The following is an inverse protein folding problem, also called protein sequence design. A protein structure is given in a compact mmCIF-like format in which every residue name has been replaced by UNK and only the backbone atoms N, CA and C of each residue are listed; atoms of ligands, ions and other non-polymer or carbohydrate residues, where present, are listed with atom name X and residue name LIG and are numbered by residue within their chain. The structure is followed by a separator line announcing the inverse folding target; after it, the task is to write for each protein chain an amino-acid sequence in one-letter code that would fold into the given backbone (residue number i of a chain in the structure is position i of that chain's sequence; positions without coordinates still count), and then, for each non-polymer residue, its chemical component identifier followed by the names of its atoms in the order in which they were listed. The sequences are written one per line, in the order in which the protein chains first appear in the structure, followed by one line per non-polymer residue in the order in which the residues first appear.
data_IF_780221689364
#
_entry.id   IF_780221689364
#
_cell.length_a   1.000
_cell.length_b   1.000
_cell.length_c   1.000
_cell.angle_alpha   90.00
_cell.angle_beta   90.00
_cell.angle_gamma   90.00
#
_symmetry.space_group_name_H-M   'P 1'
#
loop_
_entity.id
_entity.type
_entity.pdbx_description
1 polymer ?
#
# COMPACT_ATOMS: atom_id res chain seq x y z
N UNK A 1 39.56 -23.28 62.96
CA UNK A 1 39.12 -24.63 61.99
C UNK A 1 38.62 -24.14 61.02
N UNK A 2 38.97 -24.42 59.33
CA UNK A 2 38.12 -24.61 58.62
C UNK A 2 37.60 -25.86 58.03
N UNK A 3 36.39 -26.33 57.79
CA UNK A 3 36.29 -27.38 57.26
C UNK A 3 36.30 -27.45 55.96
N UNK A 4 37.43 -28.22 55.28
CA UNK A 4 37.32 -27.81 53.51
C UNK A 4 36.04 -29.02 52.84
N UNK A 5 35.35 -28.16 52.56
CA UNK A 5 33.94 -28.35 51.54
C UNK A 5 34.35 -29.78 50.81
N UNK A 6 33.68 -30.56 51.01
CA UNK A 6 34.23 -31.55 49.33
C UNK A 6 33.11 -31.32 48.64
N UNK A 7 33.31 -31.32 47.22
CA UNK A 7 32.75 -31.12 45.94
C UNK A 7 31.99 -32.43 45.61
N UNK A 8 32.52 -33.36 46.32
CA UNK A 8 31.87 -34.97 45.27
C UNK A 8 30.64 -35.40 46.26
N UNK A 9 29.93 -34.55 47.52
CA UNK A 9 28.63 -34.67 48.15
C UNK A 9 27.38 -34.89 46.97
N UNK A 10 26.97 -36.05 46.57
CA UNK A 10 25.58 -36.29 45.91
C UNK A 10 24.20 -36.16 46.19
N UNK A 11 24.16 -36.04 47.78
CA UNK A 11 22.91 -36.01 48.25
C UNK A 11 22.40 -34.79 48.51
N UNK A 12 22.94 -33.28 48.51
CA UNK A 12 22.28 -32.21 48.39
C UNK A 12 22.61 -31.10 47.87
N UNK A 13 22.53 -30.91 46.45
CA UNK A 13 22.35 -29.66 45.52
C UNK A 13 21.92 -28.49 46.07
N UNK A 14 22.63 -27.66 46.61
CA UNK A 14 22.01 -26.25 46.77
C UNK A 14 21.63 -25.32 45.71
N UNK A 15 20.87 -24.60 45.51
CA UNK A 15 20.31 -24.05 44.45
C UNK A 15 21.19 -23.02 43.49
N UNK A 16 21.75 -23.46 42.53
CA UNK A 16 22.98 -22.71 41.89
C UNK A 16 22.96 -23.53 40.41
N UNK A 17 22.57 -22.81 39.57
CA UNK A 17 22.79 -23.13 38.23
C UNK A 17 23.50 -24.01 38.01
N UNK A 18 22.93 -25.00 36.91
CA UNK A 18 23.66 -26.12 35.66
C UNK A 18 23.78 -25.20 34.62
N UNK A 19 25.00 -24.82 34.29
CA UNK A 19 25.64 -24.65 32.93
C UNK A 19 26.31 -26.26 32.96
N UNK A 20 25.97 -26.81 31.96
CA UNK A 20 26.24 -28.17 30.92
C UNK A 20 26.98 -27.49 30.29
N UNK A 21 28.72 -28.07 30.54
CA UNK A 21 29.45 -27.47 28.99
C UNK A 21 29.22 -28.61 28.07
N UNK A 22 28.57 -28.94 27.12
CA UNK A 22 28.64 -29.55 25.52
C UNK A 22 30.02 -29.49 24.61
N UNK A 23 30.37 -30.69 25.00
CA UNK A 23 31.55 -30.90 24.03
C UNK A 23 31.06 -30.77 22.81
N UNK A 24 31.43 -30.12 21.62
CA UNK A 24 30.73 -29.65 20.78
C UNK A 24 31.73 -30.48 19.68
N UNK A 25 31.29 -31.25 18.68
CA UNK A 25 31.92 -31.95 17.41
C UNK A 25 32.73 -31.01 16.54
N UNK A 26 34.00 -31.13 15.66
CA UNK A 26 34.28 -30.03 14.94
C UNK A 26 33.25 -29.57 13.15
N UNK A 27 32.77 -30.56 13.23
CA UNK A 27 31.09 -30.61 11.81
C UNK A 27 30.45 -29.50 12.59
N UNK A 28 30.09 -29.66 13.64
CA UNK A 28 29.10 -28.48 14.45
C UNK A 28 29.80 -27.20 14.96
N UNK A 29 30.90 -27.00 15.03
CA UNK A 29 31.36 -25.42 14.99
C UNK A 29 31.17 -24.28 13.99
N UNK A 30 31.30 -25.02 12.52
CA UNK A 30 30.68 -24.86 11.42
C UNK A 30 28.86 -23.86 11.87
N UNK A 31 28.17 -24.70 12.06
CA UNK A 31 26.84 -23.95 12.79
C UNK A 31 27.10 -23.48 13.77
N UNK A 32 27.76 -23.38 14.46
CA UNK A 32 27.80 -22.89 15.77
C UNK A 32 28.02 -21.23 15.72
N UNK A 33 29.08 -21.35 14.47
CA UNK A 33 29.59 -19.35 13.43
C UNK A 33 28.38 -19.31 13.07
N UNK A 34 27.50 -19.71 12.38
CA UNK A 34 26.32 -19.20 11.69
C UNK A 34 25.22 -18.58 12.54
N UNK A 35 24.94 -19.64 13.84
CA UNK A 35 24.43 -19.07 14.76
C UNK A 35 24.89 -17.89 15.78
N UNK A 36 25.82 -18.14 15.38
CA UNK A 36 26.54 -16.89 16.20
C UNK A 36 26.98 -15.52 15.86
N UNK A 37 26.64 -15.76 14.10
CA UNK A 37 26.86 -14.40 13.82
C UNK A 37 25.14 -13.82 13.18
N UNK A 38 24.34 -14.89 13.17
CA UNK A 38 23.17 -14.31 13.75
C UNK A 38 22.54 -13.80 14.97
N UNK A 39 23.22 -14.29 16.01
CA UNK A 39 22.85 -13.46 17.04
C UNK A 39 23.63 -12.04 16.98
N UNK A 40 24.51 -12.36 16.66
CA UNK A 40 25.04 -11.12 16.74
C UNK A 40 24.56 -9.97 16.42
N UNK A 41 23.71 -10.28 14.81
CA UNK A 41 22.91 -9.63 14.11
C UNK A 41 21.58 -8.65 14.91
N UNK A 42 20.95 -9.23 16.16
CA UNK A 42 20.25 -9.02 16.96
C UNK A 42 20.36 -8.10 18.11
N UNK A 43 21.66 -7.22 18.27
CA UNK A 43 21.84 -6.26 19.19
C UNK A 43 22.06 -5.31 18.42
N UNK A 44 21.53 -4.30 17.50
CA UNK A 44 21.40 -3.35 16.36
C UNK A 44 20.24 -3.14 16.00
N UNK A 45 19.12 -2.73 16.59
CA UNK A 45 17.69 -2.33 16.72
C UNK A 45 16.81 -3.58 16.36
N UNK A 46 16.06 -4.01 17.89
CA UNK A 46 14.91 -4.89 17.62
C UNK A 46 13.72 -5.03 16.15
N UNK A 47 14.53 -5.34 15.24
CA UNK A 47 13.82 -5.89 13.82
C UNK A 47 12.72 -6.18 14.18
N UNK A 48 11.37 -5.71 14.37
CA UNK A 48 10.11 -6.60 14.68
C UNK A 48 9.80 -7.91 13.82
N UNK A 49 10.72 -9.19 14.41
CA UNK A 49 10.44 -10.66 14.07
C UNK A 49 9.02 -10.81 14.11
N UNK A 50 8.41 -9.98 14.04
CA UNK A 50 6.56 -10.59 14.08
C UNK A 50 5.87 -11.05 12.33
N UNK A 51 7.09 -11.17 11.59
CA UNK A 51 6.96 -11.57 10.37
C UNK A 51 7.55 -12.69 9.97
N UNK A 52 7.81 -13.82 10.76
CA UNK A 52 7.95 -15.15 10.32
C UNK A 52 6.78 -15.79 8.96
N UNK A 53 7.68 -15.67 7.71
CA UNK A 53 6.33 -16.63 6.83
C UNK A 53 5.76 -17.53 7.54
N UNK A 54 4.89 -17.34 7.66
CA UNK A 54 3.22 -18.73 8.34
C UNK A 54 3.45 -19.69 7.25
N UNK A 55 4.23 -20.62 7.80
CA UNK A 55 4.51 -21.93 7.09
C UNK A 55 3.38 -22.96 6.83
N UNK A 56 2.14 -22.79 7.65
CA UNK A 56 0.81 -23.32 7.80
C UNK A 56 -0.24 -22.75 6.34
N UNK A 57 0.47 -21.78 5.72
CA UNK A 57 -1.04 -20.94 5.16
C UNK A 57 -0.52 -21.69 3.44
N UNK A 58 -1.77 -22.19 2.58
CA UNK A 58 -1.62 -23.03 1.50
C UNK A 58 -1.40 -22.40 0.73
N UNK A 59 -0.43 -22.63 -0.39
CA UNK A 59 0.03 -22.33 -1.46
C UNK A 59 -0.84 -21.17 -2.60
N UNK A 60 -2.27 -22.26 -1.99
CA UNK A 60 -3.22 -21.18 -3.02
C UNK A 60 -3.51 -19.81 -2.70
N UNK A 61 -3.39 -19.68 -1.12
CA UNK A 61 -3.91 -18.46 -0.43
C UNK A 61 -2.89 -17.23 -0.61
N UNK A 62 -1.47 -18.47 -0.61
CA UNK A 62 -0.20 -17.28 -1.07
C UNK A 62 -0.26 -16.76 -2.03
N UNK A 63 -0.51 -17.68 -3.21
CA UNK A 63 -1.29 -17.03 -4.72
C UNK A 63 -2.14 -15.89 -4.63
N UNK A 64 -3.39 -16.15 -4.04
CA UNK A 64 -4.45 -15.14 -3.74
C UNK A 64 -3.55 -13.97 -3.01
N UNK A 65 -3.39 -14.01 -2.30
CA UNK A 65 -2.67 -12.86 -1.16
C UNK A 65 -1.68 -12.31 -1.82
N UNK A 66 -0.90 -12.81 -2.95
CA UNK A 66 0.09 -12.15 -3.78
C UNK A 66 -0.80 -11.64 -5.11
N UNK A 67 -1.51 -11.87 -5.61
CA UNK A 67 -2.49 -11.26 -6.52
C UNK A 67 -3.30 -9.82 -5.92
N UNK A 68 -4.15 -10.05 -4.64
CA UNK A 68 -4.32 -8.98 -4.49
C UNK A 68 -3.17 -7.85 -4.15
N UNK A 69 -1.75 -8.02 -3.57
CA UNK A 69 -0.68 -6.96 -3.27
C UNK A 69 -0.43 -6.57 -4.14
N UNK A 70 -0.49 -7.09 -5.33
CA UNK A 70 0.15 -6.81 -6.76
C UNK A 70 -1.26 -5.35 -7.35
N UNK A 71 -2.13 -6.08 -7.37
CA UNK A 71 -3.35 -5.23 -7.66
C UNK A 71 -2.65 -4.01 -6.61
N UNK A 72 -3.12 -4.27 -5.75
CA UNK A 72 -2.43 -2.37 -4.33
C UNK A 72 -1.88 -1.87 -5.40
N UNK A 73 -0.60 -2.70 -5.45
CA UNK A 73 0.82 -1.78 -5.77
C UNK A 73 0.67 -1.28 -7.15
N UNK A 74 -0.10 -1.78 -8.01
CA UNK A 74 -0.36 -0.94 -9.52
C UNK A 74 -1.60 -0.07 -9.65
N UNK A 75 -2.13 0.02 -8.42
CA UNK A 75 -3.50 0.98 -7.83
C UNK A 75 -2.49 2.30 -7.03
N UNK A 76 -1.56 1.73 -6.61
CA UNK A 76 -1.16 3.22 -5.49
C UNK A 76 -0.55 4.38 -5.89
N UNK A 77 -0.65 5.48 -5.87
CA UNK A 77 -0.51 6.70 -6.25
C UNK A 77 0.78 7.00 -7.02
N UNK A 78 1.44 6.31 -6.47
CA UNK A 78 2.90 6.50 -6.64
C UNK A 78 3.09 5.50 -7.98
N UNK A 79 2.05 4.56 -8.53
CA UNK A 79 2.71 4.18 -9.88
C UNK A 79 0.83 4.10 -10.76
N UNK A 80 0.05 4.23 -9.73
CA UNK A 80 -1.33 4.73 -10.41
C UNK A 80 -1.47 5.39 -12.08
N UNK A 81 -0.47 6.38 -12.60
CA UNK A 81 -0.25 6.92 -13.39
C UNK A 81 0.31 6.54 -14.58
N UNK A 82 1.56 5.83 -14.03
CA UNK A 82 2.52 4.99 -14.84
C UNK A 82 2.11 4.13 -15.54
N UNK A 83 1.12 3.20 -14.39
CA UNK A 83 0.05 2.10 -14.56
C UNK A 83 -0.91 2.47 -16.20
N UNK A 84 -1.57 3.41 -15.88
CA UNK A 84 -2.16 4.41 -16.77
C UNK A 84 -1.69 4.27 -18.34
N UNK A 85 -0.88 5.01 -18.40
CA UNK A 85 0.05 4.98 -19.34
C UNK A 85 0.41 3.90 -19.98
N UNK A 86 0.54 2.50 -19.33
CA UNK A 86 1.63 1.62 -19.33
C UNK A 86 1.46 0.83 -21.19
N UNK A 87 0.30 1.11 -21.44
CA UNK A 87 0.22 0.42 -22.79
C UNK A 87 0.49 1.56 -23.65
N UNK A 88 0.06 2.91 -23.34
CA UNK A 88 0.96 4.00 -24.88
C UNK A 88 2.02 3.40 -25.44
N UNK A 89 1.73 4.21 -26.52
CA UNK A 89 3.19 4.35 -27.45
C UNK A 89 4.31 5.12 -26.69
N UNK A 90 5.17 4.46 -26.48
CA UNK A 90 6.17 4.80 -26.15
C UNK A 90 7.11 5.31 -27.20
N UNK A 91 7.37 6.90 -26.95
CA UNK A 91 8.35 7.36 -27.46
C UNK A 91 9.68 7.41 -27.13
N UNK A 92 10.67 8.28 -28.51
CA UNK A 92 12.00 7.70 -27.85
C UNK A 92 12.86 8.55 -26.38
N UNK A 93 12.21 9.67 -26.09
CA UNK A 93 12.04 10.26 -24.55
C UNK A 93 11.84 9.24 -23.39
N UNK A 94 10.87 8.45 -24.05
CA UNK A 94 10.42 7.78 -22.56
C UNK A 94 11.25 6.72 -22.19
N UNK A 95 12.02 6.08 -23.84
CA UNK A 95 13.46 5.38 -23.49
C UNK A 95 14.22 5.78 -22.92
N UNK A 96 14.78 7.42 -23.08
CA UNK A 96 15.79 7.79 -22.62
C UNK A 96 15.63 8.11 -21.23
N UNK A 97 14.35 8.38 -20.55
CA UNK A 97 14.32 8.58 -19.18
C UNK A 97 14.62 7.42 -18.61
N UNK A 98 14.26 5.98 -18.93
CA UNK A 98 14.23 4.71 -18.53
C UNK A 98 15.73 4.26 -18.52
N UNK A 99 16.87 5.11 -19.04
CA UNK A 99 18.25 4.81 -19.02
C UNK A 99 18.70 4.11 -20.35
N UNK A 100 17.59 4.12 -21.26
CA UNK A 100 17.55 3.24 -22.44
C UNK A 100 17.21 2.06 -22.05
N UNK A 101 16.34 1.70 -21.15
CA UNK A 101 15.72 0.92 -20.77
C UNK A 101 14.56 0.82 -21.31
N UNK A 102 13.59 -0.79 -21.60
CA UNK A 102 12.41 -0.35 -21.57
C UNK A 102 11.43 0.16 -20.43
N UNK A 103 10.44 1.03 -20.81
CA UNK A 103 9.55 1.54 -19.26
C UNK A 103 8.68 0.65 -19.16
N UNK A 104 8.15 -0.20 -19.97
CA UNK A 104 7.19 -1.34 -19.11
C UNK A 104 8.10 -2.25 -18.21
N UNK A 105 8.88 -2.48 -18.83
CA UNK A 105 9.92 -3.31 -17.77
C UNK A 105 10.36 -2.43 -16.39
N UNK A 106 10.99 -1.26 -16.61
CA UNK A 106 11.16 -0.82 -15.70
C UNK A 106 9.97 -0.40 -14.32
N UNK A 107 8.86 -0.82 -14.97
CA UNK A 107 7.38 -0.35 -14.13
C UNK A 107 7.02 -1.42 -13.41
N UNK A 108 7.60 -2.70 -14.05
CA UNK A 108 6.79 -4.26 -13.92
C UNK A 108 8.31 -4.16 -12.20
N UNK A 109 9.34 -3.78 -12.45
CA UNK A 109 10.62 -3.86 -11.31
C UNK A 109 9.97 -3.07 -10.40
N UNK A 110 9.83 -1.57 -10.61
CA UNK A 110 9.39 -0.71 -9.49
C UNK A 110 8.34 -1.27 -8.68
N UNK A 111 7.65 -1.87 -9.37
CA UNK A 111 6.31 -2.67 -8.48
C UNK A 111 6.84 -3.53 -7.94
N UNK A 112 7.78 -4.59 -8.34
CA UNK A 112 7.91 -6.01 -7.84
C UNK A 112 8.79 -5.53 -6.71
N UNK A 113 10.02 -4.45 -6.58
CA UNK A 113 10.28 -3.84 -5.60
C UNK A 113 9.61 -3.68 -4.00
N UNK A 114 8.25 -2.78 -5.09
CA UNK A 114 7.74 -1.84 -3.84
C UNK A 114 7.12 -3.25 -3.25
N UNK A 115 6.23 -4.18 -3.65
CA UNK A 115 5.47 -5.72 -3.69
C UNK A 115 6.31 -6.13 -2.26
N UNK A 116 7.33 -6.45 -2.95
CA UNK A 116 8.10 -7.58 -1.61
C UNK A 116 8.85 -6.62 -0.66
N UNK A 117 8.77 -5.43 -0.71
CA UNK A 117 9.23 -4.64 0.41
C UNK A 117 8.42 -4.69 1.41
N UNK A 118 8.74 -5.29 2.93
CA UNK A 118 8.68 -4.93 3.84
C UNK A 118 7.56 -3.76 4.71
N UNK A 119 8.68 -2.65 4.39
CA UNK A 119 8.63 -1.28 4.51
C UNK A 119 6.78 -0.81 4.20
N UNK A 120 6.30 -1.48 3.43
CA UNK A 120 5.30 -1.06 2.32
C UNK A 120 3.86 -2.25 2.70
N UNK A 121 4.17 -3.02 3.47
CA UNK A 121 3.11 -4.02 4.23
C UNK A 121 2.16 -2.54 4.75
N UNK A 122 2.56 -1.63 5.79
CA UNK A 122 1.16 -1.23 5.93
C UNK A 122 -0.02 -0.98 4.68
N UNK A 123 0.79 -0.27 3.99
CA UNK A 123 -0.21 -0.06 3.09
C UNK A 123 -0.66 -0.80 1.75
N UNK A 124 0.09 -2.37 1.81
CA UNK A 124 -0.03 -2.98 0.80
C UNK A 124 -1.02 -3.86 1.14
N UNK A 125 -0.95 -4.03 2.40
CA UNK A 125 -1.84 -5.21 3.39
C UNK A 125 -3.45 -4.75 3.65
N UNK A 126 -4.08 -3.56 2.85
CA UNK A 126 -5.10 -3.44 2.89
C UNK A 126 -6.30 -3.54 2.22
N UNK A 127 -7.36 -4.46 2.13
CA UNK A 127 -8.27 -4.84 1.30
C UNK A 127 -8.98 -3.70 0.88
N UNK A 128 -9.15 -2.52 -0.06
CA UNK A 128 -10.14 -1.48 0.02
C UNK A 128 -11.32 -2.09 -0.56
N UNK A 129 -12.70 -1.34 -0.32
CA UNK A 129 -14.09 -1.35 -0.28
C UNK A 129 -14.46 -2.38 0.49
N UNK A 130 -13.90 -2.46 1.63
CA UNK A 130 -14.07 -3.87 2.16
C UNK A 130 -14.70 -3.36 3.68
N UNK A 131 -15.10 -2.24 3.92
CA UNK A 131 -15.35 -1.67 5.26
C UNK A 131 -17.39 -2.17 4.73
N UNK A 132 -17.89 -1.80 6.08
CA UNK A 132 -19.24 -2.73 5.84
C UNK A 132 -20.36 -2.45 5.40
N UNK A 133 -19.92 -0.66 4.92
CA UNK A 133 -21.43 0.25 4.32
C UNK A 133 -20.38 0.76 2.83
N UNK A 134 -19.25 0.04 2.54
CA UNK A 134 -18.47 0.66 1.07
C UNK A 134 -18.63 -0.78 -0.24
N UNK A 135 -18.77 -2.57 -0.22
CA UNK A 135 -19.13 -3.35 -0.96
C UNK A 135 -19.64 -4.45 0.41
N UNK A 136 -20.34 -5.00 -0.15
CA UNK A 136 -20.93 -5.99 1.27
C UNK A 136 -20.09 -7.36 0.84
N UNK A 137 -19.44 -7.47 -0.83
CA UNK A 137 -18.81 -9.05 -0.95
C UNK A 137 -17.59 -8.59 -0.41
N UNK A 138 -16.69 -7.27 0.12
CA UNK A 138 -15.14 -7.00 0.01
C UNK A 138 -15.45 -7.31 1.57
N UNK A 139 -16.24 -6.18 2.18
CA UNK A 139 -16.37 -6.83 3.38
C UNK A 139 -16.91 -8.30 3.86
N UNK A 140 -17.77 -9.44 3.56
CA UNK A 140 -17.67 -10.90 3.23
C UNK A 140 -16.51 -11.45 3.04
N UNK A 141 -15.66 -11.11 2.24
CA UNK A 141 -14.35 -11.54 2.17
C UNK A 141 -13.17 -11.06 3.24
N UNK A 142 -13.53 -10.11 3.71
CA UNK A 142 -12.39 -9.25 4.67
C UNK A 142 -12.66 -10.14 6.15
N UNK A 143 -14.05 -10.41 6.17
CA UNK A 143 -14.30 -10.37 7.75
C UNK A 143 -14.50 -12.76 7.77
N UNK A 144 -14.63 -13.20 6.46
CA UNK A 144 -14.99 -14.65 6.72
C UNK A 144 -13.44 -15.15 5.98
N UNK A 145 -12.76 -14.30 5.07
CA UNK A 145 -12.10 -15.60 4.48
C UNK A 145 -10.46 -14.88 4.54
N UNK A 146 -10.55 -13.70 5.81
CA UNK A 146 -9.20 -12.78 6.12
C UNK A 146 -8.21 -13.17 5.22
N UNK A 147 -8.13 -12.91 4.66
CA UNK A 147 -7.12 -12.63 3.61
C UNK A 147 -5.63 -11.98 4.12
N UNK A 148 -4.79 -12.49 4.53
CA UNK A 148 -3.26 -11.94 5.09
C UNK A 148 -2.47 -11.42 4.33
N UNK A 149 -2.53 -10.19 3.55
CA UNK A 149 -1.68 -10.13 2.25
C UNK A 149 -0.08 -9.73 2.43
N UNK A 150 0.27 -10.01 4.25
CA UNK A 150 1.52 -9.58 4.23
C UNK A 150 1.85 -11.89 4.01
N UNK A 151 1.41 -12.27 3.95
CA UNK A 151 1.64 -13.61 3.75
C UNK A 151 1.47 -13.99 2.21
N UNK A 152 2.76 -13.35 1.50
CA UNK A 152 2.65 -13.92 0.15
C UNK A 152 3.98 -13.99 -0.63
N UNK A 153 4.13 -14.73 -2.01
CA UNK A 153 5.14 -15.42 -2.56
C UNK A 153 5.92 -14.35 -2.98
N UNK A 154 7.07 -14.00 -2.75
CA UNK A 154 8.06 -13.26 -3.42
C UNK A 154 8.15 -13.04 -4.74
N UNK A 155 7.81 -12.07 -5.38
CA UNK A 155 7.51 -11.82 -6.92
C UNK A 155 8.13 -11.16 -7.55
N UNK A 156 8.98 -11.70 -8.69
CA UNK A 156 9.83 -10.83 -9.68
C UNK A 156 8.95 -10.26 -10.81
N UNK A 157 9.34 -8.93 -11.58
CA UNK A 157 8.97 -8.15 -12.36
C UNK A 157 7.94 -8.83 -13.29
N UNK A 158 8.58 -10.11 -13.42
CA UNK A 158 7.83 -10.87 -14.82
C UNK A 158 6.12 -11.44 -14.36
N UNK A 159 6.53 -12.40 -13.16
CA UNK A 159 5.16 -12.40 -12.50
C UNK A 159 4.65 -11.55 -11.97
N UNK A 160 4.82 -10.31 -11.94
CA UNK A 160 3.90 -9.22 -10.89
C UNK A 160 3.16 -8.74 -12.80
N UNK A 161 3.61 -9.02 -13.83
CA UNK A 161 2.85 -8.71 -14.84
C UNK A 161 2.11 -9.31 -15.65
N UNK A 162 2.58 -10.71 -15.24
CA UNK A 162 1.80 -11.82 -15.89
C UNK A 162 0.83 -11.80 -14.63
N UNK A 163 0.89 -11.80 -13.27
CA UNK A 163 -0.30 -11.55 -12.51
C UNK A 163 -1.75 -10.56 -12.79
N UNK A 164 -0.64 -9.62 -12.95
CA UNK A 164 -2.12 -8.54 -13.35
C UNK A 164 -2.80 -8.52 -14.84
N UNK A 165 -1.98 -8.96 -15.81
CA UNK A 165 -2.53 -9.15 -17.12
C UNK A 165 -3.78 -10.56 -16.60
N UNK A 166 -3.29 -11.42 -16.04
CA UNK A 166 -4.58 -12.72 -15.61
C UNK A 166 -5.35 -11.78 -14.91
N UNK A 167 -5.42 -11.03 -14.07
CA UNK A 167 -6.16 -10.69 -13.69
C UNK A 167 -7.30 -9.85 -14.45
N UNK A 168 -6.72 -8.30 -15.44
CA UNK A 168 -7.36 -7.83 -15.97
C UNK A 168 -8.16 -9.04 -17.24
N UNK A 169 -7.01 -9.68 -17.63
CA UNK A 169 -8.13 -10.60 -18.62
C UNK A 169 -9.10 -11.78 -18.05
N UNK A 170 -9.45 -12.08 -16.91
CA UNK A 170 -10.31 -12.87 -15.88
C UNK A 170 -11.38 -12.17 -15.58
N UNK A 171 -11.46 -10.63 -15.37
CA UNK A 171 -12.00 -9.58 -15.24
C UNK A 171 -13.07 -9.10 -17.22
N UNK A 172 -12.20 -9.47 -17.71
CA UNK A 172 -12.80 -9.09 -19.12
C UNK A 172 -13.54 -10.11 -19.39
N UNK A 173 -13.09 -11.10 -19.38
CA UNK A 173 -14.12 -12.16 -19.25
C UNK A 173 -15.28 -12.52 -18.88
N UNK A 174 -15.40 -12.24 -17.37
CA UNK A 174 -16.40 -11.85 -17.01
C UNK A 174 -17.08 -10.92 -17.18
N UNK A 175 -17.38 -9.70 -17.43
CA UNK A 175 -17.83 -8.71 -17.92
C UNK A 175 -18.35 -8.37 -19.49
N UNK A 176 -17.69 -9.14 -20.05
CA UNK A 176 -17.85 -8.59 -21.49
C UNK A 176 -18.29 -10.23 -22.73
N UNK A 177 -17.68 -11.39 -21.57
CA UNK A 177 -18.00 -12.65 -22.63
C UNK A 177 -19.43 -13.26 -21.71
N UNK A 178 -18.72 -13.87 -20.05
CA UNK A 178 -20.09 -13.87 -18.86
C UNK A 178 -21.35 -13.07 -18.87
N UNK A 179 -21.35 -12.26 -18.62
CA UNK A 179 -22.42 -11.26 -18.22
C UNK A 179 -23.15 -10.43 -19.39
N UNK A 180 -22.45 -11.06 -20.96
CA UNK A 180 -23.38 -10.54 -21.81
C UNK A 180 -23.48 -11.15 -22.68
N UNK A 181 -23.63 -12.82 -22.35
CA UNK A 181 -24.04 -13.94 -22.91
C UNK A 181 -25.81 -13.87 -22.97
N UNK A 182 -26.13 -14.44 -23.96
CA UNK A 182 -27.61 -14.49 -24.41
C UNK A 182 -28.41 -15.24 -23.57
N UNK A 183 -29.07 -14.74 -23.00
CA UNK A 183 -29.71 -15.81 -21.99
C UNK A 183 -29.36 -16.26 -20.68
N UNK A 184 -28.66 -15.10 -20.01
CA UNK A 184 -28.00 -14.64 -18.59
C UNK A 184 -27.91 -13.07 -18.38
N UNK A 185 -28.85 -12.44 -18.57
CA UNK A 185 -28.38 -11.08 -17.82
C UNK A 185 -28.62 -10.89 -16.33
N UNK A 186 -27.58 -10.78 -15.83
CA UNK A 186 -27.47 -10.03 -14.29
C UNK A 186 -26.48 -9.11 -14.21
N UNK A 187 -26.60 -8.01 -13.69
CA UNK A 187 -26.07 -7.02 -13.20
C UNK A 187 -24.90 -7.33 -11.53
N UNK A 188 -24.97 -8.87 -11.03
CA UNK A 188 -23.59 -8.51 -10.26
C UNK A 188 -23.03 -9.54 -10.70
N UNK A 189 -21.82 -8.93 -11.08
CA UNK A 189 -20.46 -9.64 -11.52
C UNK A 189 -19.80 -10.88 -10.67
N UNK A 190 -20.48 -10.69 -9.48
CA UNK A 190 -20.27 -12.04 -8.45
C UNK A 190 -20.71 -13.46 -8.98
N UNK A 191 -21.61 -13.41 -9.20
CA UNK A 191 -22.73 -14.54 -10.18
C UNK A 191 -22.58 -15.20 -11.17
N UNK A 192 -21.26 -14.22 -11.83
CA UNK A 192 -20.69 -15.01 -13.12
C UNK A 192 -18.81 -15.06 -13.06
N UNK A 193 -18.52 -14.99 -11.42
CA UNK A 193 -17.23 -15.48 -11.30
C UNK A 193 -16.77 -17.06 -11.45
N UNK A 194 -16.97 -17.76 -12.92
CA UNK A 194 -17.16 -19.12 -12.80
C UNK A 194 -15.66 -19.94 -13.01
N UNK A 195 -15.43 -20.98 -12.87
CA UNK A 195 -14.40 -21.56 -13.32
C UNK A 195 -14.07 -21.61 -14.65
N UNK A 196 -15.18 -21.84 -15.33
CA UNK A 196 -14.85 -21.07 -16.85
C UNK A 196 -14.36 -19.76 -17.69
N UNK A 197 -14.48 -18.95 -16.73
CA UNK A 197 -14.79 -17.54 -17.27
C UNK A 197 -13.23 -16.96 -16.17
N UNK A 198 -12.84 -17.69 -15.30
CA UNK A 198 -11.60 -17.42 -14.41
C UNK A 198 -10.45 -17.77 -14.98
N UNK A 199 -10.59 -19.00 -15.47
CA UNK A 199 -9.44 -19.92 -16.35
C UNK A 199 -9.02 -18.39 -16.82
N UNK A 200 -7.21 -18.52 -17.28
CA UNK A 200 -7.13 -17.35 -18.18
C UNK A 200 -6.12 -17.67 -19.22
N UNK A 201 -4.96 -18.95 -18.75
CA UNK A 201 -4.20 -19.58 -19.28
C UNK A 201 -4.94 -20.99 -18.84
N UNK A 202 -3.48 -22.19 -19.82
CA UNK A 202 -4.03 -23.51 -19.29
C UNK A 202 -3.28 -23.93 -17.75
N UNK A 203 -4.05 -24.22 -17.25
CA UNK A 203 -3.78 -24.54 -15.32
C UNK A 203 -3.47 -23.44 -15.03
N UNK A 204 -3.72 -21.85 -15.32
CA UNK A 204 -4.33 -20.72 -14.33
C UNK A 204 -5.43 -20.52 -14.44
N UNK A 205 -6.07 -20.52 -13.00
CA UNK A 205 -7.66 -19.96 -12.74
C UNK A 205 -7.31 -18.52 -11.65
N UNK A 206 -7.80 -17.50 -11.90
CA UNK A 206 -7.72 -16.46 -11.19
C UNK A 206 -8.85 -16.55 -10.26
N UNK A 207 -8.17 -16.65 -8.86
CA UNK A 207 -9.66 -16.26 -7.79
C UNK A 207 -10.74 -15.63 -8.22
N UNK A 208 -11.73 -16.02 -7.45
CA UNK A 208 -12.99 -15.03 -7.88
C UNK A 208 -12.48 -13.78 -6.95
N UNK A 209 -12.43 -13.32 -6.00
CA UNK A 209 -12.06 -12.74 -5.08
C UNK A 209 -10.98 -11.40 -6.06
N UNK A 210 -10.38 -11.91 -6.58
CA UNK A 210 -9.33 -11.28 -7.89
C UNK A 210 -9.60 -10.73 -8.57
N UNK A 211 -10.16 -11.03 -9.16
CA UNK A 211 -11.51 -10.93 -10.36
C UNK A 211 -12.53 -9.81 -9.73
N UNK A 212 -13.21 -9.99 -9.02
CA UNK A 212 -13.79 -9.02 -8.30
C UNK A 212 -13.73 -7.47 -7.48
N UNK A 213 -12.14 -8.13 -6.96
CA UNK A 213 -11.34 -6.88 -6.31
C UNK A 213 -10.88 -6.20 -7.56
N UNK A 214 -10.38 -6.86 -8.59
CA UNK A 214 -9.83 -5.85 -9.69
C UNK A 214 -11.03 -5.08 -10.35
N UNK A 215 -12.44 -5.35 -10.40
CA UNK A 215 -13.23 -4.77 -11.14
C UNK A 215 -13.60 -3.84 -10.31
N UNK A 216 -13.93 -3.32 -9.00
CA UNK A 216 -14.23 -2.42 -8.26
C UNK A 216 -12.97 -1.75 -8.12
N UNK A 217 -11.58 -2.14 -8.32
CA UNK A 217 -10.70 -1.04 -8.20
C UNK A 217 -10.41 -0.44 -10.03
N UNK A 218 -11.05 -1.09 -11.15
CA UNK A 218 -11.03 -0.47 -12.72
C UNK A 218 -12.40 0.70 -12.49
N UNK A 219 -13.78 0.26 -11.68
CA UNK A 219 -14.45 1.33 -11.70
C UNK A 219 -14.29 2.27 -10.85
N UNK A 220 -13.31 2.46 -10.02
CA UNK A 220 -13.06 3.76 -8.92
C UNK A 220 -11.48 4.53 -9.99
N UNK A 221 -11.12 3.53 -10.40
CA UNK A 221 -9.85 4.50 -11.89
C UNK A 221 -10.72 3.97 -13.42
N UNK A 222 -11.64 5.21 -13.75
CA UNK A 222 -11.85 4.39 -15.34
C UNK A 222 -11.19 5.10 -16.56
N UNK A 223 -9.83 5.73 -16.31
CA UNK A 223 -8.82 5.84 -16.93
C UNK A 223 -7.99 4.21 -17.16
N UNK A 224 -7.94 3.57 -16.39
CA UNK A 224 -7.04 2.40 -16.08
C UNK A 224 -8.33 1.60 -16.69
N UNK A 225 -9.39 1.55 -16.65
CA UNK A 225 -10.33 0.43 -17.95
C UNK A 225 -9.93 1.29 -19.37
N UNK A 226 -10.10 2.38 -19.68
CA UNK A 226 -9.93 3.12 -21.11
C UNK A 226 -8.55 2.28 -21.50
N UNK A 227 -7.38 2.52 -20.92
CA UNK A 227 -5.94 1.73 -21.09
C UNK A 227 -6.07 0.35 -21.78
N UNK A 228 -6.30 -0.29 -20.49
CA UNK A 228 -6.61 -1.79 -20.88
C UNK A 228 -7.79 -2.13 -22.01
N UNK A 229 -8.63 -1.75 -21.82
CA UNK A 229 -9.63 -2.18 -23.25
C UNK A 229 -8.93 -2.26 -24.29
N UNK A 230 -8.26 -0.96 -24.79
CA UNK A 230 -7.85 -1.05 -25.95
C UNK A 230 -6.97 -1.99 -26.46
N UNK A 231 -5.60 -2.89 -24.99
CA UNK A 231 -4.56 -3.54 -25.30
C UNK A 231 -5.22 -5.04 -25.68
N UNK A 232 -6.62 -5.18 -24.54
CA UNK A 232 -6.70 -6.72 -24.40
C UNK A 232 -7.87 -6.89 -25.41
N UNK A 233 -8.37 -6.24 -26.38
CA UNK A 233 -9.53 -6.34 -27.04
C UNK A 233 -8.85 -6.83 -28.53
N UNK A 234 -7.10 -7.14 -29.01
CA UNK A 234 -6.78 -7.61 -30.13
C UNK A 234 -6.38 -8.87 -29.43
N UNK A 235 -6.06 -9.02 -27.98
CA UNK A 235 -5.72 -10.48 -27.65
C UNK A 235 -6.58 -11.58 -27.36
N UNK A 236 -7.77 -10.98 -26.97
CA UNK A 236 -9.24 -11.47 -26.49
C UNK A 236 -9.54 -12.11 -28.07
N UNK A 237 -9.35 -11.68 -29.37
CA UNK A 237 -9.49 -11.94 -30.27
C UNK A 237 -8.49 -13.76 -30.44
N UNK A 238 -8.85 -14.64 -30.24
CA UNK A 238 -8.15 -15.48 -30.15
C UNK A 238 -7.26 -16.42 -31.40
N UNK A 239 -6.39 -16.33 -31.82
CA UNK A 239 -6.05 -17.05 -32.69
C UNK A 239 -6.34 -18.79 -32.74
N UNK A 240 -8.06 -18.55 -32.94
CA UNK A 240 -8.61 -19.53 -33.75
C UNK A 240 -8.28 -19.98 -34.98
N UNK A 241 -8.02 -20.81 -35.65
CA UNK A 241 -7.52 -21.02 -37.15
C UNK A 241 -6.83 -20.30 -38.23
N UNK A 242 -5.64 -20.64 -38.15
CA UNK A 242 -4.96 -21.05 -39.16
C UNK A 242 -3.44 -21.76 -38.89
N UNK A 243 -3.27 -23.32 -39.23
CA UNK A 243 -1.75 -23.31 -40.27
C UNK A 243 -2.41 -24.45 -40.42
N UNK A 244 -2.47 -24.84 -41.85
CA UNK A 244 -1.74 -25.43 -42.38
C UNK A 244 -0.92 -25.02 -43.56
N UNK A 245 -0.08 -25.83 -43.54
CA UNK A 245 0.88 -26.06 -44.30
C UNK A 245 0.95 -25.83 -45.64
N UNK A 246 2.45 -25.08 -46.05
CA UNK A 246 3.32 -24.63 -47.49
C UNK A 246 2.72 -23.77 -48.89
N UNK A 247 3.76 -22.53 -48.65
CA UNK A 247 4.25 -22.42 -49.51
C UNK A 247 3.66 -21.81 -51.17
N UNK A 248 3.60 -20.26 -50.55
CA UNK A 248 3.73 -19.49 -52.16
C UNK A 248 4.29 -18.11 -51.47
N UNK A 249 5.69 -17.99 -51.89
CA UNK A 249 5.56 -16.72 -52.70
C UNK A 249 4.70 -16.30 -53.56
N UNK A 250 4.30 -14.60 -53.32
CA UNK A 250 4.06 -13.86 -54.39
C UNK A 250 4.15 -12.59 -53.85
N UNK A 251 4.55 -11.32 -54.44
CA UNK A 251 4.27 -10.16 -54.83
C UNK A 251 3.53 -9.34 -54.57
N UNK A 252 2.88 -7.73 -54.44
CA UNK A 252 2.49 -6.71 -54.70
C UNK A 252 0.95 -7.17 -55.04
N UNK A 253 0.21 -6.16 -53.71
CA UNK A 253 -0.39 -5.15 -54.59
C UNK A 253 -0.53 -3.78 -54.03
N UNK A 254 -0.32 -2.42 -54.07
CA UNK A 254 -0.31 -1.18 -53.40
C UNK A 254 -1.98 -0.71 -53.92
N UNK A 255 -2.58 0.09 -53.05
CA UNK A 255 -4.01 0.45 -53.06
C UNK A 255 -3.46 2.00 -52.67
N UNK A 256 -3.49 3.02 -53.47
CA UNK A 256 -3.47 4.11 -53.21
C UNK A 256 -4.95 4.83 -53.35
N UNK A 257 -5.30 5.28 -52.04
CA UNK A 257 -6.52 6.40 -51.57
C UNK A 257 -6.72 7.08 -51.22
N UNK A 258 -6.25 8.26 -51.83
CA UNK A 258 -6.97 9.90 -51.47
C UNK A 258 -7.13 10.16 -50.65
N UNK A 259 -5.90 10.99 -50.15
CA UNK A 259 -6.12 12.37 -48.73
C UNK A 259 -6.83 13.45 -49.50
N UNK A 260 -8.02 13.27 -48.51
CA UNK A 260 -8.45 14.72 -48.04
C UNK A 260 -9.34 15.11 -46.91
N UNK A 261 -9.85 13.92 -46.18
CA UNK A 261 -10.56 13.73 -45.18
C UNK A 261 -9.94 13.83 -43.43
N UNK A 262 -8.42 13.31 -43.64
CA UNK A 262 -7.85 12.98 -42.56
C UNK A 262 -7.45 14.33 -41.96
N UNK A 263 -7.62 14.95 -42.35
CA UNK A 263 -6.86 16.14 -41.82
C UNK A 263 -7.47 16.92 -41.25
N UNK A 264 -9.20 17.19 -41.16
CA UNK A 264 -10.09 17.82 -40.73
C UNK A 264 -11.00 16.67 -39.72
N UNK A 265 -10.43 15.85 -39.07
CA UNK A 265 -11.02 15.09 -37.94
C UNK A 265 -9.78 14.75 -37.33
N UNK A 266 -8.71 14.97 -37.29
CA UNK A 266 -7.49 15.03 -36.69
C UNK A 266 -7.94 16.13 -36.04
N UNK A 267 -7.54 17.57 -36.67
CA UNK A 267 -8.36 18.87 -36.03
C UNK A 267 -9.47 18.87 -34.60
N UNK A 268 -10.18 17.66 -35.23
CA UNK A 268 -11.36 17.61 -33.89
C UNK A 268 -11.08 16.99 -32.86
N UNK A 269 -10.32 15.72 -33.05
CA UNK A 269 -9.90 14.61 -32.02
C UNK A 269 -8.59 15.60 -31.05
N UNK A 270 -7.87 16.85 -31.60
CA UNK A 270 -7.20 17.32 -31.03
C UNK A 270 -7.83 18.12 -29.80
N UNK A 271 -8.93 18.84 -30.78
CA UNK A 271 -9.70 19.47 -29.52
C UNK A 271 -10.65 19.34 -28.59
N UNK A 272 -11.11 17.76 -28.87
CA UNK A 272 -11.57 16.78 -28.30
C UNK A 272 -10.43 16.23 -26.78
N UNK A 273 -8.94 16.18 -27.33
CA UNK A 273 -7.87 15.51 -26.08
C UNK A 273 -7.57 16.80 -25.47
N UNK A 274 -7.37 17.90 -25.81
CA UNK A 274 -7.11 19.23 -25.25
C UNK A 274 -8.07 19.48 -24.01
N UNK A 275 -9.15 19.42 -24.62
CA UNK A 275 -10.12 19.75 -23.29
C UNK A 275 -10.88 18.68 -22.66
N UNK A 276 -10.83 17.31 -23.00
CA UNK A 276 -10.65 16.03 -22.12
C UNK A 276 -9.22 16.24 -21.10
N UNK A 277 -7.87 16.62 -21.54
CA UNK A 277 -6.95 16.35 -20.79
C UNK A 277 -7.05 17.60 -19.87
N UNK A 278 -7.29 18.93 -20.52
CA UNK A 278 -7.59 19.88 -19.04
C UNK A 278 -8.41 19.59 -17.91
N UNK A 279 -9.72 18.54 -18.56
CA UNK A 279 -10.64 18.41 -17.52
C UNK A 279 -10.00 17.44 -16.19
N UNK A 280 -8.80 15.85 -17.10
CA UNK A 280 -8.33 15.47 -16.21
C UNK A 280 -7.25 16.23 -15.06
N UNK A 281 -6.55 16.94 -15.51
CA UNK A 281 -5.86 17.64 -14.78
C UNK A 281 -6.37 18.54 -13.58
N UNK A 282 -7.39 19.09 -13.86
CA UNK A 282 -8.22 19.60 -13.19
C UNK A 282 -8.95 18.72 -11.77
N UNK A 283 -9.50 17.49 -12.09
CA UNK A 283 -9.90 16.77 -11.53
C UNK A 283 -8.57 16.06 -10.69
N UNK A 284 -7.24 15.81 -11.55
CA UNK A 284 -6.09 15.18 -10.57
C UNK A 284 -5.33 16.19 -9.53
N UNK A 285 -5.88 17.49 -9.96
CA UNK A 285 -5.10 18.34 -8.98
C UNK A 285 -6.09 18.82 -7.51
N UNK A 286 -7.32 18.15 -8.03
CA UNK A 286 -8.47 18.37 -6.95
C UNK A 286 -7.73 17.25 -6.12
N UNK A 287 -7.87 15.79 -6.53
CA UNK A 287 -8.06 14.72 -5.92
C UNK A 287 -6.49 14.88 -5.25
N UNK A 288 -5.16 15.20 -5.57
CA UNK A 288 -4.39 15.51 -4.93
C UNK A 288 -4.51 16.49 -3.42
N UNK A 289 -5.32 17.44 -3.82
CA UNK A 289 -5.51 18.05 -2.87
C UNK A 289 -6.62 17.46 -1.95
N UNK A 290 -7.53 16.28 -2.23
CA UNK A 290 -7.61 15.67 -1.22
C UNK A 290 -7.71 14.67 -1.07
N UNK A 291 -6.20 14.04 -1.15
CA UNK A 291 -5.37 12.91 -0.51
C UNK A 291 -4.49 13.56 0.72
N UNK A 292 -3.46 14.44 -0.03
CA UNK A 292 -2.89 15.63 0.95
C UNK A 292 -3.59 16.06 2.48
N UNK A 293 -5.04 16.44 2.06
CA UNK A 293 -5.74 16.97 3.07
C UNK A 293 -5.95 15.07 3.77
N UNK A 294 -6.12 14.66 3.27
CA UNK A 294 -6.42 12.84 4.16
C UNK A 294 -5.49 12.45 5.29
N UNK A 295 -4.33 12.39 4.29
CA UNK A 295 -2.89 12.68 4.77
C UNK A 295 -2.93 13.28 6.08
N UNK A 296 -3.21 14.58 5.70
CA UNK A 296 -2.51 15.47 6.99
C UNK A 296 -3.76 14.89 8.52
N UNK A 297 -4.98 14.86 7.81
CA UNK A 297 -6.11 14.85 9.13
C UNK A 297 -5.57 13.35 9.54
N UNK A 298 -4.82 12.30 9.15
CA UNK A 298 -4.68 11.43 9.30
C UNK A 298 -3.27 11.16 10.47
N UNK A 299 -2.74 12.24 10.03
CA UNK A 299 -1.22 12.57 10.88
C UNK A 299 -2.10 13.56 12.15
N UNK A 300 -2.79 14.21 12.04
CA UNK A 300 -3.35 14.85 13.09
C UNK A 300 -3.73 13.82 14.44
N UNK A 301 -4.38 13.13 13.79
CA UNK A 301 -5.60 11.68 14.45
C UNK A 301 -4.58 10.99 15.11
N UNK A 302 -3.38 10.38 14.37
CA UNK A 302 -2.06 9.50 15.40
C UNK A 302 -1.42 10.50 16.39
N UNK A 303 -1.23 11.99 16.23
CA UNK A 303 -0.81 12.70 16.87
C UNK A 303 -1.67 13.18 18.48
N UNK A 304 -2.77 12.80 18.40
CA UNK A 304 -3.74 13.00 19.17
C UNK A 304 -4.05 11.56 19.87
N UNK A 305 -3.82 10.56 19.49
CA UNK A 305 -3.99 8.96 19.76
C UNK A 305 -2.51 9.32 20.90
N UNK A 306 -1.22 9.27 20.29
CA UNK A 306 -0.26 9.10 20.99
C UNK A 306 -0.11 10.40 22.27
N UNK A 307 -0.85 11.41 21.73
CA UNK A 307 -0.87 12.59 23.20
C UNK A 307 -2.00 11.99 24.29
N UNK A 308 -2.95 11.42 23.92
CA UNK A 308 -3.55 10.55 24.99
C UNK A 308 -3.25 9.60 25.83
N UNK A 309 -2.29 8.74 25.42
CA UNK A 309 -1.77 7.55 25.61
C UNK A 309 -0.39 8.55 26.63
N UNK A 310 -0.10 9.26 26.31
CA UNK A 310 1.55 9.73 27.20
C UNK A 310 0.85 10.39 28.05
N UNK A 311 -0.17 11.13 28.02
CA UNK A 311 -1.28 11.93 28.92
C UNK A 311 -1.09 11.27 30.36
N UNK A 312 -2.12 9.74 30.25
CA UNK A 312 -2.12 9.26 31.04
C UNK A 312 -0.72 8.68 31.94
N UNK A 313 -0.27 8.21 30.86
CA UNK A 313 1.23 7.78 30.96
C UNK A 313 2.04 8.95 32.50
N UNK A 314 1.82 10.15 32.07
CA UNK A 314 2.54 11.01 32.72
C UNK A 314 1.95 11.03 34.31
N UNK A 315 0.57 10.92 34.21
CA UNK A 315 -0.68 10.71 35.54
C UNK A 315 -0.04 9.75 36.05
N UNK A 316 -0.16 8.47 35.98
CA UNK A 316 0.81 7.42 36.58
C UNK A 316 2.09 7.15 37.07
N UNK A 317 2.60 8.05 36.04
CA UNK A 317 4.54 8.27 36.80
C UNK A 317 4.26 8.90 38.10
N UNK A 318 3.89 10.30 38.10
CA UNK A 318 4.22 11.27 38.44
C UNK A 318 3.31 10.85 40.23
N UNK A 319 2.48 9.68 40.17
CA UNK A 319 2.27 9.37 41.26
C UNK A 319 3.13 8.05 41.89
N UNK A 320 4.08 7.54 40.77
CA UNK A 320 5.18 6.41 41.28
C UNK A 320 5.84 6.73 42.21
N UNK A 321 6.49 5.74 43.59
CA UNK A 321 7.14 6.46 44.00
C UNK A 321 8.77 5.01 44.02
N UNK A 322 8.57 4.53 42.64
CA UNK A 322 9.68 3.64 42.13
C UNK A 322 11.12 4.79 41.83
N UNK A 323 11.75 4.39 42.05
CA UNK A 323 13.40 4.61 41.30
C UNK A 323 13.64 4.60 40.06
N UNK A 324 13.98 5.68 39.65
CA UNK A 324 13.56 5.89 37.88
C UNK A 324 12.61 6.51 37.72
N UNK A 325 11.35 6.87 38.02
CA UNK A 325 10.54 6.83 37.85
C UNK A 325 10.49 8.50 37.33
N UNK A 326 11.35 9.06 37.68
CA UNK A 326 11.51 10.82 37.61
C UNK A 326 11.89 11.00 36.50
N UNK A 327 13.00 10.07 36.16
CA UNK A 327 13.64 10.28 34.92
C UNK A 327 12.86 9.96 33.91
N UNK A 328 11.92 8.88 33.70
CA UNK A 328 11.26 8.92 32.52
C UNK A 328 10.35 9.60 32.23
N UNK A 329 9.97 10.34 33.24
CA UNK A 329 8.67 11.69 33.65
C UNK A 329 9.14 12.28 32.98
N UNK A 330 10.59 12.71 33.20
CA UNK A 330 10.75 14.41 31.96
C UNK A 330 10.92 13.37 30.91
N UNK A 331 11.51 12.63 30.57
CA UNK A 331 11.78 12.02 28.89
C UNK A 331 10.44 12.18 28.82
N UNK A 332 9.14 11.44 28.84
CA UNK A 332 7.91 11.44 28.37
C UNK A 332 7.28 12.50 28.36
N UNK A 333 7.55 13.54 29.39
CA UNK A 333 6.91 14.90 29.48
C UNK A 333 7.70 15.77 28.30
N UNK A 334 8.52 15.77 27.61
CA UNK A 334 9.47 16.47 26.82
C UNK A 334 9.03 15.64 25.73
N UNK A 335 8.54 14.51 25.23
CA UNK A 335 7.38 14.09 24.00
C UNK A 335 6.28 14.77 23.90
N UNK A 336 5.78 14.48 25.38
CA UNK A 336 4.06 15.48 24.78
C UNK A 336 4.13 16.81 25.26
N UNK A 337 5.06 17.85 25.51
CA UNK A 337 5.31 18.99 24.59
C UNK A 337 5.99 19.20 23.83
N UNK A 338 6.52 18.35 22.71
CA UNK A 338 6.51 18.08 21.75
C UNK A 338 5.19 17.98 20.77
N UNK A 339 4.26 17.51 21.01
CA UNK A 339 3.25 16.74 20.51
C UNK A 339 1.81 18.13 20.80
N UNK A 340 2.21 18.57 22.41
CA UNK A 340 1.04 19.81 22.34
C UNK A 340 1.57 21.12 21.44
N UNK A 341 2.93 21.66 21.22
CA UNK A 341 3.18 22.08 20.24
C UNK A 341 2.56 21.75 18.84
N UNK A 342 2.92 20.64 18.32
CA UNK A 342 2.20 20.30 16.99
C UNK A 342 0.96 19.91 17.29
N UNK A 343 0.29 20.10 17.72
CA UNK A 343 -0.95 20.39 17.72
C UNK A 343 -1.83 21.28 18.23
N UNK A 344 -1.17 22.40 18.45
CA UNK A 344 -1.12 23.81 19.07
C UNK A 344 -2.53 23.62 20.09
N UNK A 345 -1.51 23.03 21.28
CA UNK A 345 -2.54 23.17 22.70
C UNK A 345 -1.17 24.58 23.55
N UNK A 346 -2.63 25.15 23.62
CA UNK A 346 -1.92 26.00 24.52
C UNK A 346 -1.36 26.19 25.58
N UNK A 347 -0.21 26.70 26.33
CA UNK A 347 0.44 26.80 27.54
C UNK A 347 -0.08 26.52 28.71
N UNK A 348 -1.31 27.33 28.53
CA UNK A 348 -2.28 27.11 30.04
C UNK A 348 -3.03 25.50 29.95
N UNK A 349 -2.99 24.97 29.01
CA UNK A 349 -3.75 23.93 29.20
C UNK A 349 -3.00 22.83 28.96
N UNK A 350 -1.60 23.03 29.22
CA UNK A 350 -0.52 21.78 29.10
C UNK A 350 -0.66 21.60 30.42
N UNK A 351 -0.89 19.61 30.19
CA UNK A 351 -0.46 18.58 31.33
C UNK A 351 1.14 18.99 31.79
N UNK A 352 2.35 18.97 31.06
CA UNK A 352 3.72 19.25 31.52
C UNK A 352 3.99 20.36 31.82
N UNK A 353 3.32 21.34 31.99
CA UNK A 353 3.88 23.26 31.92
C UNK A 353 4.84 22.83 33.22
N UNK A 354 4.48 22.50 34.40
CA UNK A 354 5.36 22.22 35.41
C UNK A 354 5.85 21.38 35.69
N UNK A 355 6.39 20.40 34.46
CA UNK A 355 7.30 19.67 34.49
C UNK A 355 8.86 19.72 33.73
N UNK A 356 8.76 20.34 32.47
CA UNK A 356 9.10 21.69 31.44
C UNK A 356 8.91 22.63 31.08
N UNK A 357 9.40 23.78 31.73
CA UNK A 357 9.28 25.42 31.62
C UNK A 357 9.42 25.34 29.89
N UNK A 358 8.16 26.09 29.03
CA UNK A 358 8.20 26.23 27.98
C UNK A 358 9.62 26.99 27.55
N UNK A 359 10.24 26.79 26.37
CA UNK A 359 11.79 27.88 25.69
C UNK A 359 10.93 28.85 25.34
N UNK A 360 11.89 29.98 25.31
CA UNK A 360 11.95 31.15 24.86
C UNK A 360 10.89 31.33 23.55
N UNK A 361 11.88 30.59 22.87
CA UNK A 361 10.82 30.37 21.19
C UNK A 361 9.37 30.16 21.37
N UNK A 362 8.83 29.65 22.54
CA UNK A 362 7.34 28.97 22.44
C UNK A 362 6.96 30.10 23.74
N UNK A 363 7.52 31.09 24.44
CA UNK A 363 6.99 32.13 25.15
C UNK A 363 6.57 32.68 23.83
N UNK A 364 7.38 33.32 23.34
CA UNK A 364 7.37 34.32 22.22
C UNK A 364 6.56 34.48 21.55
N UNK A 365 6.12 32.92 20.38
CA UNK A 365 5.28 32.44 19.80
C UNK A 365 3.69 32.60 20.24
N UNK A 366 3.82 32.48 21.87
CA UNK A 366 2.50 32.34 22.51
C UNK A 366 1.67 33.87 22.73
N UNK A 367 2.95 35.05 22.86
CA UNK A 367 2.78 36.03 23.09
C UNK A 367 2.17 37.11 21.54
N UNK A 368 3.02 36.26 20.70
CA UNK A 368 2.44 37.10 19.07
C UNK A 368 0.94 36.55 18.95
N UNK A 369 0.26 35.44 19.14
CA UNK A 369 -0.85 34.83 19.17
C UNK A 369 -2.11 35.68 19.74
N UNK A 370 -1.36 35.87 21.26
CA UNK A 370 -2.59 36.74 21.91
C UNK A 370 -2.39 37.92 21.42
N UNK A 371 -1.91 38.61 20.29
CA UNK A 371 -1.84 40.00 19.74
C UNK A 371 -2.86 40.45 18.94
N UNK A 372 -3.05 39.16 17.90
CA UNK A 372 -3.89 38.95 16.61
C UNK A 372 -5.23 38.65 16.91
N UNK A 373 -5.32 37.99 18.37
CA UNK A 373 -6.55 37.72 18.37
C UNK A 373 -7.66 38.91 18.79
N UNK A 374 -7.29 39.61 19.54
CA UNK A 374 -7.78 41.24 19.78
C UNK A 374 -8.76 42.21 18.61
N UNK A 375 -8.07 42.07 17.16
CA UNK A 375 -8.26 42.96 16.47
C UNK A 375 -9.58 43.18 15.88
N UNK A 376 -10.28 42.19 15.70
CA UNK A 376 -11.34 41.61 14.94
C UNK A 376 -13.02 41.20 15.32
N UNK A 377 -12.94 41.76 16.46
CA UNK A 377 -14.67 41.69 17.01
C UNK A 377 -15.25 42.47 17.01
N UNK A 378 -14.86 43.91 16.31
CA UNK A 378 -15.33 44.97 16.78
C UNK A 378 -16.56 45.86 15.42
N UNK A 379 -16.20 45.07 14.35
CA UNK A 379 -16.70 46.37 13.08
C UNK A 379 -17.89 45.76 11.86
N UNK A 380 -18.66 44.35 12.71
CA UNK A 380 -19.57 44.11 11.37
C UNK A 380 -21.02 43.95 11.93
N UNK A 381 -21.59 44.71 13.14
CA UNK A 381 -22.83 44.56 13.51
C UNK A 381 -23.76 45.62 12.89
N UNK A 382 -23.82 46.65 12.07
CA UNK A 382 -24.48 47.96 11.72
C UNK A 382 -24.75 47.97 10.33
N UNK A 383 -24.69 46.88 9.24
CA UNK A 383 -25.27 46.91 8.48
C UNK A 383 -26.51 46.01 7.79
N UNK A 384 -27.18 45.44 8.42
CA UNK A 384 -28.50 44.27 8.23
C UNK A 384 -29.75 44.66 8.97
N UNK A 385 -29.99 46.11 8.89
CA UNK A 385 -31.39 46.66 9.52
C UNK A 385 -32.15 47.66 8.05
N UNK A 386 -31.55 47.68 7.19
CA UNK A 386 -32.25 48.23 5.91
C UNK A 386 -32.67 47.60 4.92
N UNK A 387 -33.09 46.95 4.97
CA UNK A 387 -33.93 46.08 3.67
C UNK A 387 -35.28 44.91 4.16
N UNK A 388 -36.34 46.46 4.95
CA UNK A 388 -37.61 45.60 4.80
C UNK A 388 -38.62 46.07 3.75
#
# INVERSE_FOLDING_TARGET
MGEEMNPRNKENPGPWKLAQYIEVSSEEQGNYEKLKIASRCIQGDAYHLSEVPNSTTLAKDKKRHTYLRIINACFHPDHCERFITLNDRKTRDDFEASGGGSPVKQFWLDVSEFVNDRENNEVLCLLHFSNEDEDERMHDIRCNNQPELNDFDHSTQASCAQMMNDAMRAREKVRFVAMKASGSHGSDFWSFCRMKTLTVRQCCKVPPEVAYYIDLMCLEHPAIEGAFEQYLKEDLRSDSTKLPESGSILTSSTSSLTGSTATRTNENMARIFHNTSNGIIAIQTARAESDTSRIEEERITRQWAEYDRLAERVISLRESTRPGALQLLRNIAKRVRDLEVELKIGIGESIVCHLIPPSHDQEERAMMQLSEGNEDDGSNKEQEFDKL
#
